data_IF_383129084297
#
_entry.id   IF_383129084297
#
_cell.length_a   1.000
_cell.length_b   1.000
_cell.length_c   1.000
_cell.angle_alpha   90.00
_cell.angle_beta   90.00
_cell.angle_gamma   90.00
#
_symmetry.space_group_name_H-M   'P 1'
#
loop_
_entity.id
_entity.type
_entity.pdbx_description
1 polymer ?
#
# COMPACT_ATOMS: atom_id res chain seq x y z
N UNK A 1 2.64 10.05 -11.42
CA UNK A 1 3.25 10.43 -12.28
C UNK A 1 3.57 12.06 -11.88
N UNK A 2 2.80 12.87 -12.02
CA UNK A 2 3.31 14.28 -11.70
C UNK A 2 4.07 14.28 -10.09
N UNK A 3 3.65 13.87 -9.21
CA UNK A 3 4.26 13.97 -8.07
C UNK A 3 5.99 13.54 -7.88
N UNK A 4 6.32 12.88 -8.64
CA UNK A 4 7.35 12.40 -8.66
C UNK A 4 8.16 12.30 -9.92
N UNK A 5 7.76 13.54 -10.86
CA UNK A 5 7.88 13.34 -12.50
C UNK A 5 8.31 12.28 -13.30
N UNK A 6 7.64 11.20 -13.20
CA UNK A 6 7.43 10.32 -14.02
C UNK A 6 7.17 10.06 -15.34
N UNK A 7 7.63 9.44 -16.38
CA UNK A 7 7.26 9.67 -17.76
C UNK A 7 6.27 8.29 -18.19
N UNK A 8 6.73 7.39 -17.24
CA UNK A 8 5.38 5.84 -17.50
C UNK A 8 4.85 5.41 -16.28
N UNK A 9 3.59 5.24 -16.46
CA UNK A 9 3.42 4.69 -14.90
C UNK A 9 4.06 3.18 -14.37
N UNK A 10 4.86 2.55 -15.30
CA UNK A 10 5.54 1.62 -14.85
C UNK A 10 6.96 1.58 -14.35
N UNK A 11 7.41 2.72 -14.30
CA UNK A 11 8.63 3.42 -13.09
C UNK A 11 8.01 3.04 -12.31
N UNK A 12 7.04 3.14 -11.10
CA UNK A 12 6.72 3.10 -10.32
C UNK A 12 5.97 2.00 -9.34
N UNK A 13 6.78 1.80 -7.96
CA UNK A 13 6.21 0.75 -7.48
C UNK A 13 4.84 0.67 -6.30
N UNK A 14 4.32 0.55 -6.22
CA UNK A 14 3.85 0.85 -4.73
C UNK A 14 3.64 -0.11 -3.57
N UNK A 15 3.87 -0.29 -2.63
CA UNK A 15 3.39 -1.41 -1.37
C UNK A 15 2.09 -1.29 -0.65
N UNK A 16 1.63 -1.73 0.09
CA UNK A 16 0.90 -2.03 1.05
C UNK A 16 1.30 -3.24 2.11
N UNK A 17 1.43 -2.97 3.45
CA UNK A 17 2.03 -3.85 4.45
C UNK A 17 3.26 -4.14 3.86
N UNK A 18 3.97 -3.90 3.03
CA UNK A 18 5.58 -4.73 2.87
C UNK A 18 5.57 -5.09 1.49
N UNK A 19 4.10 -5.85 1.05
CA UNK A 19 3.96 -6.39 -0.53
C UNK A 19 3.66 -5.30 -1.85
N UNK A 20 4.05 -5.91 -2.69
CA UNK A 20 4.00 -4.71 -4.18
C UNK A 20 2.60 -5.31 -4.43
N UNK A 21 1.73 -3.94 -4.64
CA UNK A 21 0.63 -4.18 -4.87
C UNK A 21 0.26 -4.23 -6.69
N UNK A 22 -0.83 -4.95 -6.88
CA UNK A 22 -1.26 -4.91 -8.26
C UNK A 22 -1.25 -3.64 -9.06
N UNK A 23 -1.11 -3.19 -10.47
CA UNK A 23 -1.32 -1.66 -10.48
C UNK A 23 -2.94 -1.65 -11.14
N UNK A 24 -3.12 -2.94 -11.52
CA UNK A 24 -4.82 -2.74 -12.30
C UNK A 24 -5.99 -3.14 -10.73
N UNK A 25 -5.32 -3.48 -9.93
CA UNK A 25 -6.29 -3.82 -8.32
C UNK A 25 -7.12 -2.62 -7.90
N UNK A 26 -8.35 -2.47 -7.80
CA UNK A 26 -8.89 -1.55 -7.24
C UNK A 26 -8.90 -0.78 -5.70
N UNK A 27 -8.86 0.19 -5.35
CA UNK A 27 -8.59 0.98 -3.98
C UNK A 27 -9.63 -0.03 -2.95
N UNK A 28 -10.56 -0.22 -3.53
CA UNK A 28 -11.39 -0.65 -2.85
C UNK A 28 -10.78 -2.12 -2.40
N UNK A 29 -10.59 -2.91 -2.91
CA UNK A 29 -10.54 -4.61 -3.20
C UNK A 29 -8.97 -4.54 -2.40
N UNK A 30 -8.06 -3.22 -2.62
CA UNK A 30 -6.86 -3.23 -1.59
C UNK A 30 -6.90 -3.23 -0.08
N UNK A 31 -8.31 -2.38 0.30
CA UNK A 31 -8.70 -2.11 1.46
C UNK A 31 -9.22 -3.46 1.81
N UNK A 32 -10.47 -3.99 1.60
CA UNK A 32 -10.84 -5.42 1.39
C UNK A 32 -9.45 -6.28 2.16
N UNK A 33 -8.94 -6.67 1.05
CA UNK A 33 -7.05 -7.43 1.74
C UNK A 33 -6.44 -6.94 2.98
N UNK A 34 -6.62 -5.67 2.73
CA UNK A 34 -5.40 -4.72 3.82
C UNK A 34 -6.15 -5.10 5.40
N UNK A 35 -7.40 -5.16 5.62
CA UNK A 35 -8.46 -5.40 6.28
C UNK A 35 -8.51 -6.81 6.80
N UNK A 36 -8.81 -7.88 5.98
CA UNK A 36 -7.98 -9.42 6.19
C UNK A 36 -7.28 -9.92 6.92
N UNK A 37 -5.93 -9.12 6.44
CA UNK A 37 -4.07 -9.35 6.42
C UNK A 37 -4.16 -8.55 8.09
N UNK A 38 -4.69 -7.50 8.20
CA UNK A 38 -4.51 -7.01 9.81
C UNK A 38 -5.26 -7.23 10.07
N UNK A 39 -6.34 -7.89 9.88
CA UNK A 39 -8.15 -8.48 11.34
C UNK A 39 -7.71 -10.21 11.78
N UNK A 40 -6.53 -10.75 11.36
CA UNK A 40 -5.87 -11.47 12.84
C UNK A 40 -5.90 -11.02 13.98
N UNK A 41 -5.31 -9.62 14.06
CA UNK A 41 -5.53 -8.96 15.04
C UNK A 41 -7.09 -8.97 15.49
N UNK A 42 -7.79 -9.16 16.02
CA UNK A 42 -9.46 -8.86 16.46
C UNK A 42 -10.04 -7.55 16.06
N UNK A 43 -11.42 -7.57 15.75
CA UNK A 43 -11.62 -6.59 15.74
C UNK A 43 -11.08 -5.02 16.75
N UNK A 44 -10.75 -4.06 16.08
CA UNK A 44 -9.98 -3.07 17.10
C UNK A 44 -10.63 -2.70 17.38
N UNK A 45 -11.04 -2.57 18.70
CA UNK A 45 -11.63 -1.96 20.13
C UNK A 45 -11.14 -0.08 19.82
N UNK A 46 -11.05 0.81 19.17
CA UNK A 46 -10.13 2.08 19.40
C UNK A 46 -10.65 2.32 20.87
N UNK A 47 -9.92 2.26 21.65
CA UNK A 47 -9.70 3.54 23.18
C UNK A 47 -9.41 5.24 23.39
N UNK A 48 -9.80 5.76 24.16
CA UNK A 48 -9.19 7.25 23.51
C UNK A 48 -7.50 7.17 24.30
N UNK A 49 -6.76 7.14 23.24
CA UNK A 49 -5.51 7.01 23.33
C UNK A 49 -4.77 6.16 21.91
N UNK A 50 -5.68 5.27 21.63
CA UNK A 50 -5.57 4.47 20.44
C UNK A 50 -4.75 5.36 19.42
N UNK A 51 -3.34 4.58 18.66
CA UNK A 51 -2.74 4.89 17.49
C UNK A 51 -3.41 4.92 16.73
N UNK A 52 -3.93 6.32 15.76
CA UNK A 52 -4.34 6.49 14.28
C UNK A 52 -3.74 5.20 13.26
N UNK A 53 -2.79 5.04 13.46
CA UNK A 53 -1.67 4.14 12.72
C UNK A 53 -2.61 2.65 12.35
N UNK A 54 -3.36 2.36 13.46
CA UNK A 54 -3.76 0.91 13.83
C UNK A 54 -5.04 1.12 12.96
N UNK A 55 -5.95 2.36 12.77
CA UNK A 55 -6.94 2.61 11.77
C UNK A 55 -6.64 3.14 10.18
N UNK A 56 -5.40 2.76 9.74
CA UNK A 56 -5.12 3.63 8.66
C UNK A 56 -4.36 3.39 7.72
N UNK A 57 -4.75 2.40 6.47
CA UNK A 57 -3.70 1.74 5.28
C UNK A 57 -2.59 2.61 4.93
N UNK A 58 -1.41 1.91 5.31
CA UNK A 58 0.01 3.15 4.73
C UNK A 58 0.07 2.38 3.44
N UNK A 59 0.46 3.01 2.62
CA UNK A 59 0.90 3.10 1.56
C UNK A 59 2.26 3.01 1.27
N UNK A 60 3.20 3.17 0.64
CA UNK A 60 4.41 3.38 0.26
C UNK A 60 4.70 3.30 -1.05
N UNK A 61 5.34 4.01 -1.75
CA UNK A 61 5.39 4.30 -3.24
C UNK A 61 6.94 4.25 -3.22
N UNK A 62 7.93 3.65 -4.16
CA UNK A 62 9.36 4.05 -4.90
C UNK A 62 9.18 4.07 -6.36
N UNK A 63 10.63 4.42 -6.79
CA UNK A 63 10.68 4.68 -8.69
C UNK A 63 11.39 2.96 -8.50
N UNK A 64 10.40 1.94 -9.42
CA UNK A 64 11.18 1.12 -9.69
C UNK A 64 12.92 1.09 -10.23
N UNK A 65 13.52 0.47 -9.77
CA UNK A 65 15.13 0.47 -10.52
C UNK A 65 14.73 -0.07 -12.01
N UNK A 66 15.27 -0.24 -12.82
CA UNK A 66 15.51 -0.82 -14.29
C UNK A 66 16.00 -2.02 -13.91
N UNK A 67 14.97 -2.59 -14.51
CA UNK A 67 15.50 -3.95 -14.53
C UNK A 67 17.07 -3.99 -15.27
N UNK A 68 18.42 -4.75 -14.68
CA UNK A 68 18.97 -4.88 -15.04
C UNK A 68 19.05 -6.05 -16.28
N UNK A 69 19.10 -6.15 -17.60
CA UNK A 69 19.04 -7.28 -18.06
C UNK A 69 20.59 -7.31 -18.73
N UNK A 70 20.89 -8.83 -17.73
CA UNK A 70 22.27 -8.88 -18.73
C UNK A 70 21.92 -9.85 -19.17
#
# INVERSE_FOLDING_TARGET
>A
MRKLDLKTETEVEIRCMGEAVIPTLELHSLVELWLETTSKHERVAATIGSSAKEFVMVLVYARKLPECNN
#
